data_IF_472662878012
#
_entry.id   IF_472662878012
#
_cell.length_a   1.000
_cell.length_b   1.000
_cell.length_c   1.000
_cell.angle_alpha   90.00
_cell.angle_beta   90.00
_cell.angle_gamma   90.00
#
_symmetry.space_group_name_H-M   'P 1'
#
loop_
_entity.id
_entity.type
_entity.pdbx_description
1 polymer ?
#
# COMPACT_ATOMS: atom_id res chain seq x y z
N UNK A 1 -17.70 5.11 20.43
CA UNK A 1 -16.13 4.25 20.03
C UNK A 1 -16.44 4.55 18.78
N UNK A 2 -15.44 5.64 18.06
CA UNK A 2 -15.73 6.04 17.01
C UNK A 2 -15.33 5.09 15.87
N UNK A 3 -15.97 4.96 14.78
CA UNK A 3 -15.24 3.77 13.95
C UNK A 3 -13.59 3.41 13.93
N UNK A 4 -12.95 4.17 14.09
CA UNK A 4 -11.35 4.41 14.20
C UNK A 4 -10.74 3.98 15.27
N UNK A 5 -11.30 4.16 16.25
CA UNK A 5 -11.20 2.87 18.03
C UNK A 5 -11.16 1.55 17.20
N UNK A 6 -12.21 1.55 16.48
CA UNK A 6 -12.37 0.04 16.04
C UNK A 6 -11.37 -0.08 14.94
N UNK A 7 -11.14 -0.19 14.07
CA UNK A 7 -9.72 -0.29 13.17
C UNK A 7 -8.54 -0.29 13.67
N UNK A 8 -8.41 0.82 15.00
CA UNK A 8 -7.03 0.29 15.42
C UNK A 8 -7.08 -0.80 16.46
N UNK A 9 -8.50 -0.55 16.87
CA UNK A 9 -8.36 -2.35 18.08
C UNK A 9 -8.21 -2.95 17.59
N UNK A 10 -8.78 -3.58 16.04
CA UNK A 10 -8.97 -4.74 15.31
C UNK A 10 -7.46 -4.86 15.14
N UNK A 11 -6.83 -3.85 13.84
CA UNK A 11 -5.89 -4.02 14.05
C UNK A 11 -4.74 -4.75 15.32
N UNK A 12 -4.36 -3.86 16.14
CA UNK A 12 -3.72 -3.88 17.42
C UNK A 12 -3.88 -5.36 17.85
N UNK A 13 -5.51 -6.12 18.06
CA UNK A 13 -5.96 -7.64 18.41
C UNK A 13 -4.89 -8.37 17.38
N UNK A 14 -5.36 -8.28 15.95
CA UNK A 14 -4.83 -9.26 14.94
C UNK A 14 -3.19 -9.23 14.99
N UNK A 15 -3.02 -8.16 15.06
CA UNK A 15 -1.00 -8.26 15.24
C UNK A 15 -0.53 -8.14 16.66
N UNK A 16 -1.05 -8.26 17.44
CA UNK A 16 -0.76 -9.09 19.20
C UNK A 16 -1.14 -10.05 19.69
N UNK A 17 -2.15 -10.98 18.99
CA UNK A 17 -3.10 -11.50 19.79
C UNK A 17 -2.21 -13.11 18.75
N UNK A 18 -2.54 -12.78 17.13
CA UNK A 18 -2.84 -13.94 16.45
C UNK A 18 -1.33 -14.32 15.81
N UNK A 19 -0.28 -12.93 15.93
CA UNK A 19 0.87 -13.20 14.83
C UNK A 19 2.16 -11.92 15.63
N UNK A 20 1.88 -12.41 16.72
CA UNK A 20 2.83 -11.56 17.61
C UNK A 20 3.71 -10.50 17.44
N UNK A 21 3.32 -9.61 16.46
CA UNK A 21 3.85 -8.37 15.85
C UNK A 21 3.23 -7.46 16.51
N UNK A 22 4.55 -6.51 16.34
CA UNK A 22 4.21 -5.44 16.84
C UNK A 22 4.17 -4.18 15.90
N UNK A 23 4.20 -4.38 14.50
CA UNK A 23 3.54 -3.55 13.43
C UNK A 23 3.46 -4.48 12.27
N UNK A 24 2.81 -3.61 11.09
CA UNK A 24 3.04 -3.89 9.98
C UNK A 24 3.35 -2.98 9.09
N UNK A 25 4.42 -3.59 8.54
CA UNK A 25 5.44 -2.88 7.22
C UNK A 25 5.17 -3.04 5.94
N UNK A 26 4.81 -1.88 5.26
CA UNK A 26 3.59 -1.72 4.14
C UNK A 26 4.79 -1.09 3.25
N UNK A 27 5.20 -1.48 2.06
CA UNK A 27 5.42 -0.71 0.98
C UNK A 27 4.62 0.05 0.26
N UNK A 28 4.77 1.02 -0.26
CA UNK A 28 3.57 2.00 -1.30
C UNK A 28 3.86 2.63 -2.27
N UNK A 29 3.39 1.95 -3.70
CA UNK A 29 4.15 2.43 -5.04
C UNK A 29 2.78 3.10 -5.63
N UNK A 30 3.00 3.47 -7.11
CA UNK A 30 2.04 4.10 -7.96
C UNK A 30 2.82 5.44 -8.43
N UNK A 31 1.93 6.04 -9.44
CA UNK A 31 2.22 6.87 -10.39
C UNK A 31 2.16 8.22 -9.38
N UNK A 32 2.54 9.02 -9.63
CA UNK A 32 2.87 10.47 -9.17
C UNK A 32 1.37 11.20 -9.26
N UNK A 33 0.37 11.60 -8.41
CA UNK A 33 -1.22 11.90 -8.55
C UNK A 33 -1.68 11.07 -8.13
N UNK A 34 -1.75 9.77 -8.44
CA UNK A 34 -2.54 8.47 -8.19
C UNK A 34 -3.21 8.65 -6.63
N UNK A 35 -2.85 9.10 -6.00
CA UNK A 35 -3.68 9.78 -4.57
C UNK A 35 -2.85 8.79 -3.37
N UNK A 36 -1.42 8.51 -3.16
CA UNK A 36 -0.58 7.98 -2.66
C UNK A 36 -0.99 8.47 -1.05
N UNK A 37 -0.20 9.85 -1.14
CA UNK A 37 -0.44 10.70 0.03
C UNK A 37 -1.90 10.98 1.41
N UNK A 38 -3.00 11.02 -0.17
CA UNK A 38 -3.92 10.53 0.54
C UNK A 38 -4.71 9.60 1.27
N UNK A 39 -4.28 8.34 0.17
CA UNK A 39 -4.41 7.13 1.21
C UNK A 39 -3.83 6.82 2.26
N UNK A 40 -2.38 7.42 2.61
CA UNK A 40 -1.38 7.22 3.89
C UNK A 40 -2.22 7.73 5.07
N UNK A 41 -2.65 9.03 4.62
CA UNK A 41 -3.22 10.16 5.81
C UNK A 41 -4.72 9.32 6.21
N UNK A 42 -5.47 8.70 5.02
CA UNK A 42 -6.75 8.32 5.50
C UNK A 42 -6.56 7.42 6.56
N UNK A 43 -5.29 5.91 6.03
CA UNK A 43 -5.25 5.07 7.38
C UNK A 43 -4.79 5.38 8.08
N UNK A 44 -3.55 6.82 8.86
CA UNK A 44 -2.95 6.91 9.87
C UNK A 44 -4.14 8.19 10.05
N UNK A 45 -4.91 8.45 9.51
CA UNK A 45 -5.87 9.42 10.16
C UNK A 45 -5.61 10.81 10.56
N UNK A 46 -4.51 11.08 10.13
CA UNK A 46 -3.59 12.49 10.20
C UNK A 46 -2.99 12.72 8.76
N UNK A 47 -2.18 14.06 8.67
CA UNK A 47 -2.12 14.79 7.63
C UNK A 47 -0.46 14.52 7.63
N UNK A 48 -0.32 13.44 7.72
CA UNK A 48 1.84 13.21 7.93
C UNK A 48 2.34 13.08 6.38
N UNK A 49 1.68 12.63 5.01
CA UNK A 49 2.59 12.62 3.94
C UNK A 49 2.39 14.09 3.30
N UNK A 50 1.18 15.10 3.74
CA UNK A 50 1.53 16.29 3.58
C UNK A 50 2.67 17.39 4.23
N UNK A 51 3.13 17.07 5.07
CA UNK A 51 3.77 17.67 6.55
C UNK A 51 5.39 17.25 6.36
N UNK A 52 5.49 16.79 5.48
CA UNK A 52 7.10 16.26 5.18
C UNK A 52 7.44 15.25 6.22
N UNK A 53 6.99 14.59 7.11
CA UNK A 53 6.71 13.66 8.35
C UNK A 53 7.62 12.57 8.31
N UNK A 54 7.92 12.31 6.95
CA UNK A 54 8.63 10.87 6.58
C UNK A 54 10.02 10.60 6.53
N UNK A 55 10.53 9.80 7.04
CA UNK A 55 11.90 9.83 7.54
C UNK A 55 12.54 9.23 6.24
N UNK A 56 13.93 9.75 5.72
CA UNK A 56 14.34 9.23 4.80
C UNK A 56 14.90 7.76 4.82
N UNK A 57 14.84 6.55 4.18
CA UNK A 57 15.84 4.95 4.13
C UNK A 57 16.53 5.35 3.39
N UNK A 58 16.00 5.42 1.60
CA UNK A 58 16.69 5.63 1.18
C UNK A 58 16.57 7.03 0.09
N UNK A 59 17.51 7.05 -1.13
CA UNK A 59 16.87 8.42 -1.92
C UNK A 59 15.86 8.51 -3.07
N UNK A 60 15.16 6.91 -2.91
CA UNK A 60 13.46 6.35 -3.38
C UNK A 60 12.87 5.89 -2.38
N UNK A 61 13.08 5.99 -1.23
CA UNK A 61 12.24 5.33 -0.30
C UNK A 61 12.27 6.24 0.92
N UNK A 62 10.94 6.88 1.67
CA UNK A 62 10.29 7.21 3.06
C UNK A 62 10.12 6.31 3.61
N UNK A 63 10.03 6.23 4.98
CA UNK A 63 9.40 5.36 6.02
C UNK A 63 8.27 6.79 6.72
N UNK A 64 7.01 6.39 6.57
CA UNK A 64 5.87 7.14 7.56
C UNK A 64 6.00 5.96 8.50
N UNK A 65 5.87 6.87 9.72
CA UNK A 65 4.80 6.19 11.20
C UNK A 65 3.90 7.17 11.51
N UNK A 66 3.42 6.54 12.77
CA UNK A 66 2.66 7.67 13.84
C UNK A 66 2.54 6.81 15.21
N UNK A 67 3.15 7.86 16.16
CA UNK A 67 2.96 7.27 17.75
C UNK A 67 1.81 5.99 17.52
N UNK A 68 1.61 4.93 18.22
CA UNK A 68 0.26 4.65 18.74
C UNK A 68 -0.22 3.71 17.54
N UNK A 69 -0.06 4.05 16.31
CA UNK A 69 -0.53 2.85 14.89
C UNK A 69 0.52 2.07 14.62
N UNK A 70 -0.30 0.48 14.88
CA UNK A 70 0.58 -0.16 14.49
C UNK A 70 1.63 -0.60 12.97
N UNK A 71 1.40 0.42 12.39
CA UNK A 71 1.72 0.26 10.60
C UNK A 71 3.01 1.18 10.46
N UNK A 72 3.77 0.17 9.70
CA UNK A 72 4.88 1.56 9.10
C UNK A 72 4.44 1.26 7.79
N UNK A 73 4.60 2.82 6.94
CA UNK A 73 4.71 3.16 5.35
C UNK A 73 5.78 2.82 4.96
N UNK A 74 6.06 2.12 4.24
CA UNK A 74 7.53 2.75 3.04
C UNK A 74 6.94 3.46 1.70
N UNK A 75 6.53 4.45 1.75
CA UNK A 75 6.50 5.53 0.83
C UNK A 75 7.58 5.57 -0.52
N UNK A 76 7.59 5.01 -1.54
CA UNK A 76 8.61 5.49 -2.92
C UNK A 76 8.31 6.52 -3.95
N UNK A 77 9.42 7.21 -3.42
CA UNK A 77 9.17 8.39 -4.42
C UNK A 77 8.58 8.12 -5.89
N UNK A 78 7.65 8.90 -6.30
CA UNK A 78 6.84 9.21 -7.33
C UNK A 78 6.83 7.93 -8.63
N UNK A 79 6.43 7.50 -8.64
CA UNK A 79 7.12 6.70 -10.05
C UNK A 79 5.78 7.16 -11.20
N UNK A 80 7.12 7.62 -11.83
CA UNK A 80 7.08 8.52 -13.37
C UNK A 80 7.30 6.92 -14.13
N UNK A 81 6.82 7.01 -15.49
CA UNK A 81 6.33 5.73 -16.42
C UNK A 81 8.61 5.49 -16.99
N UNK A 82 9.49 6.20 -15.92
CA UNK A 82 10.72 5.72 -16.39
C UNK A 82 11.12 4.79 -16.32
N UNK A 83 11.30 3.85 -16.85
CA UNK A 83 12.22 2.59 -17.26
C UNK A 83 13.26 2.47 -15.89
N UNK A 84 14.44 3.64 -15.99
CA UNK A 84 15.78 4.22 -15.14
C UNK A 84 15.36 3.89 -13.66
N UNK A 85 14.24 4.87 -13.90
CA UNK A 85 13.52 5.28 -12.30
C UNK A 85 12.63 3.54 -11.46
N UNK A 86 11.88 2.90 -12.30
CA UNK A 86 11.98 1.76 -11.92
C UNK A 86 12.75 0.69 -11.03
N UNK A 87 13.52 0.74 -12.33
CA UNK A 87 14.98 -0.51 -11.81
C UNK A 87 15.68 -0.10 -10.85
N UNK A 88 15.75 1.47 -10.71
CA UNK A 88 16.18 1.70 -9.18
C UNK A 88 15.44 1.60 -8.17
N UNK A 89 14.36 2.47 -8.51
CA UNK A 89 13.12 1.94 -7.20
C UNK A 89 13.18 -0.32 -6.93
N UNK A 90 13.03 -0.80 -7.54
CA UNK A 90 13.30 -2.11 -7.24
C UNK A 90 14.43 -2.64 -6.73
N UNK A 91 15.84 -1.74 -7.22
CA UNK A 91 17.02 -1.96 -6.85
C UNK A 91 16.70 -1.71 -5.41
N UNK A 92 16.30 -0.74 -5.00
CA UNK A 92 16.35 0.20 -3.39
C UNK A 92 15.46 -0.87 -2.91
N UNK A 93 14.17 -1.28 -3.39
CA UNK A 93 13.07 -1.99 -2.29
C UNK A 93 13.91 -3.30 -2.33
N UNK A 94 14.71 -3.89 -2.90
CA UNK A 94 15.33 -5.37 -2.74
C UNK A 94 16.16 -5.26 -1.72
N UNK A 95 16.83 -3.97 -1.84
CA UNK A 95 18.02 -3.92 -0.86
C UNK A 95 17.52 -3.69 0.63
N UNK A 96 16.65 -2.92 0.83
CA UNK A 96 15.67 -2.82 1.61
C UNK A 96 15.15 -4.20 2.64
N UNK A 97 14.19 -5.21 1.96
CA UNK A 97 13.98 -6.29 2.24
C UNK A 97 14.80 -7.58 2.28
N UNK A 98 16.47 -7.33 1.44
CA UNK A 98 17.18 -7.89 2.60
C UNK A 98 17.67 -7.87 3.52
N UNK A 99 18.08 -6.61 3.63
CA UNK A 99 18.26 -6.10 5.00
C UNK A 99 17.52 -6.30 5.99
N UNK A 100 16.23 -6.29 5.65
CA UNK A 100 15.14 -6.24 6.71
C UNK A 100 14.99 -8.16 7.16
N UNK A 101 14.85 -8.64 6.64
CA UNK A 101 15.14 -10.58 6.46
C UNK A 101 16.29 -10.51 7.38
N UNK A 102 17.83 -10.08 7.07
CA UNK A 102 18.39 -10.18 8.22
C UNK A 102 18.61 -10.74 9.86
N UNK A 103 17.27 -10.07 10.21
CA UNK A 103 17.40 -9.31 11.71
C UNK A 103 16.36 -10.85 11.93
N UNK A 104 16.18 -12.03 10.77
CA UNK A 104 15.61 -13.06 11.60
C UNK A 104 14.22 -12.97 12.06
N UNK A 105 13.52 -11.16 12.39
CA UNK A 105 12.49 -10.78 12.84
C UNK A 105 11.34 -10.37 12.14
N UNK A 106 10.62 -11.22 12.55
CA UNK A 106 8.96 -11.09 11.67
C UNK A 106 8.46 -9.64 11.68
N UNK A 107 8.52 -8.75 12.17
CA UNK A 107 8.23 -7.47 12.46
C UNK A 107 9.04 -6.50 11.39
N UNK A 108 10.63 -6.70 11.16
CA UNK A 108 11.42 -6.32 10.01
C UNK A 108 10.70 -6.57 9.02
N UNK A 109 10.41 -7.70 8.58
CA UNK A 109 9.80 -7.64 7.15
C UNK A 109 9.12 -6.87 6.44
N UNK A 110 9.08 -6.66 5.07
CA UNK A 110 8.14 -6.28 4.45
C UNK A 110 7.05 -7.35 4.03
N UNK A 111 5.87 -6.72 4.62
CA UNK A 111 4.48 -7.46 4.30
C UNK A 111 3.93 -7.64 3.44
N UNK A 112 3.83 -6.45 2.84
CA UNK A 112 2.91 -6.41 1.31
C UNK A 112 3.00 -5.05 1.31
N UNK A 113 3.16 -5.06 -0.18
CA UNK A 113 2.71 -3.66 -1.24
C UNK A 113 1.46 -3.41 -1.52
N UNK A 114 1.17 -1.70 -1.45
CA UNK A 114 0.04 -1.09 -1.48
C UNK A 114 0.59 -0.78 -3.09
N UNK A 115 0.19 -1.52 -4.49
CA UNK A 115 0.39 -0.19 -5.33
C UNK A 115 -0.99 0.42 -5.80
N UNK A 116 -0.72 1.45 -5.86
CA UNK A 116 -2.09 2.53 -6.53
C UNK A 116 -2.17 2.57 -7.96
N UNK A 117 -3.29 2.26 -8.19
CA UNK A 117 -3.71 2.91 -9.42
C UNK A 117 -5.49 3.88 -9.37
N UNK A 118 -4.73 5.18 -9.87
CA UNK A 118 -6.25 6.45 -10.04
C UNK A 118 -7.33 5.50 -10.81
N UNK A 119 -8.17 4.99 -10.26
CA UNK A 119 -9.60 4.90 -11.18
C UNK A 119 -10.21 5.56 -12.76
N UNK A 120 -9.81 6.95 -12.05
CA UNK A 120 -10.25 7.55 -13.11
C UNK A 120 -9.29 8.29 -14.14
N UNK A 121 -8.19 7.46 -14.23
CA UNK A 121 -7.28 7.35 -15.22
C UNK A 121 -7.65 6.55 -16.36
N UNK A 122 -8.60 5.22 -15.79
CA UNK A 122 -8.71 4.36 -16.97
C UNK A 122 -7.57 3.41 -18.08
N UNK A 123 -6.30 3.48 -16.98
CA UNK A 123 -5.38 3.35 -17.31
C UNK A 123 -4.37 2.22 -16.50
N UNK A 124 -3.85 1.10 -17.07
CA UNK A 124 -2.90 0.26 -16.14
C UNK A 124 -2.20 -0.23 -17.73
N UNK A 125 -0.71 0.34 -17.74
CA UNK A 125 0.52 -0.16 -18.42
C UNK A 125 0.99 -1.75 -18.10
N UNK A 126 2.11 -1.58 -19.31
CA UNK A 126 2.41 -3.10 -18.82
C UNK A 126 3.99 -2.46 -18.11
N UNK A 127 4.04 -1.68 -17.84
CA UNK A 127 5.46 -0.82 -17.10
C UNK A 127 5.17 -1.41 -15.54
N UNK A 128 3.54 -0.94 -15.29
CA UNK A 128 3.00 -1.22 -14.23
C UNK A 128 2.75 -2.51 -13.57
N UNK A 129 2.80 -3.59 -14.87
CA UNK A 129 2.42 -5.08 -14.57
C UNK A 129 4.20 -5.56 -14.18
N UNK A 130 4.56 -5.03 -14.95
CA UNK A 130 6.51 -5.64 -14.57
C UNK A 130 6.62 -4.84 -13.88
N UNK A 131 6.25 -4.09 -13.21
CA UNK A 131 6.92 -3.68 -11.50
C UNK A 131 5.91 -4.31 -10.84
N UNK A 132 5.02 -4.73 -10.88
CA UNK A 132 4.28 -5.59 -9.76
C UNK A 132 4.67 -7.34 -9.48
N UNK A 133 5.03 -7.53 -11.10
CA UNK A 133 6.18 -8.64 -10.70
C UNK A 133 6.81 -8.95 -10.45
N UNK A 134 8.04 -7.99 -10.88
CA UNK A 134 9.14 -7.42 -10.15
C UNK A 134 8.99 -7.87 -8.51
N UNK A 135 8.03 -7.10 -7.99
CA UNK A 135 7.96 -7.46 -6.55
C UNK A 135 7.30 -8.11 -5.63
N UNK A 136 6.28 -8.82 -6.86
CA UNK A 136 6.13 -10.41 -6.06
C UNK A 136 7.30 -11.23 -6.40
N UNK A 137 8.09 -11.10 -7.44
CA UNK A 137 9.27 -12.19 -7.54
C UNK A 137 10.05 -11.95 -6.70
N UNK A 138 10.23 -10.95 -5.47
CA UNK A 138 10.58 -10.71 -4.21
C UNK A 138 10.29 -11.41 -3.02
N UNK A 139 9.23 -12.40 -3.24
CA UNK A 139 8.06 -13.01 -1.87
C UNK A 139 7.57 -11.47 -1.32
N UNK A 140 7.28 -10.44 -1.68
CA UNK A 140 6.55 -9.69 -1.64
C UNK A 140 4.85 -9.15 -2.04
N UNK A 141 3.70 -10.00 -1.13
CA UNK A 141 2.62 -9.93 -1.85
C UNK A 141 2.19 -8.37 -2.05
N UNK A 142 1.23 -8.18 -3.24
CA UNK A 142 0.90 -7.00 -3.59
C UNK A 142 -0.23 -7.00 -3.92
N UNK A 143 -1.25 -5.61 -2.96
CA UNK A 143 -2.91 -5.68 -3.30
C UNK A 143 -2.72 -4.41 -4.72
N UNK A 144 -3.56 -4.39 -5.18
CA UNK A 144 -3.60 -3.81 -6.08
C UNK A 144 -4.68 -2.13 -5.62
N UNK A 145 -4.59 -1.20 -5.11
CA UNK A 145 -5.29 -0.35 -4.38
C UNK A 145 -5.79 0.24 -5.85
N UNK A 146 -7.45 0.72 -6.35
CA UNK A 146 -7.75 1.58 -6.98
C UNK A 146 -8.41 2.43 -6.08
N UNK A 147 -7.31 3.73 -6.56
CA UNK A 147 -7.94 5.17 -5.79
C UNK A 147 -9.12 5.82 -6.54
N UNK A 148 -9.32 7.01 -5.83
CA UNK A 148 -10.14 7.91 -6.02
C UNK A 148 -11.14 7.01 -7.04
N UNK A 149 -12.06 6.54 -6.37
CA UNK A 149 -13.20 5.71 -7.04
C UNK A 149 -14.24 6.44 -6.63
N UNK A 150 -14.79 7.32 -7.72
CA UNK A 150 -15.75 8.27 -7.38
C UNK A 150 -17.11 7.28 -8.43
N UNK A 151 -17.08 6.20 -8.67
CA UNK A 151 -17.81 5.49 -9.71
C UNK A 151 -17.22 4.22 -9.73
N UNK A 152 -17.95 3.28 -8.68
CA UNK A 152 -17.63 2.16 -8.74
C UNK A 152 -18.15 1.09 -9.80
N UNK A 153 -18.95 1.49 -10.44
CA UNK A 153 -18.99 0.72 -11.87
C UNK A 153 -17.88 0.86 -12.82
N UNK A 154 -16.90 2.28 -13.06
CA UNK A 154 -15.95 2.78 -13.84
C UNK A 154 -14.69 1.63 -13.37
N UNK A 155 -14.59 1.69 -11.63
CA UNK A 155 -13.58 0.66 -11.16
C UNK A 155 -13.32 -0.65 -11.52
N UNK A 156 -14.72 -1.04 -11.10
CA UNK A 156 -15.08 -2.37 -11.84
C UNK A 156 -14.53 -2.66 -13.26
N UNK A 157 -15.05 -2.01 -14.39
CA UNK A 157 -14.52 -1.85 -15.66
C UNK A 157 -12.86 -1.90 -15.76
N UNK A 158 -12.48 -1.07 -15.21
CA UNK A 158 -11.09 -1.13 -15.12
C UNK A 158 -10.28 -2.08 -13.89
N UNK A 159 -10.73 -2.65 -12.98
CA UNK A 159 -10.28 -3.76 -12.83
C UNK A 159 -10.49 -5.51 -13.19
N UNK A 160 -11.40 -5.10 -14.38
CA UNK A 160 -11.69 -6.29 -14.88
C UNK A 160 -10.75 -6.50 -16.49
N UNK A 161 -10.35 -5.06 -16.83
CA UNK A 161 -9.29 -4.98 -17.82
C UNK A 161 -8.58 -5.13 -17.30
N UNK A 162 -7.99 -5.43 -15.92
CA UNK A 162 -6.44 -5.12 -15.32
C UNK A 162 -6.15 -7.13 -14.91
N UNK A 163 -7.17 -7.45 -14.15
CA UNK A 163 -7.33 -9.30 -14.04
C UNK A 163 -6.50 -9.77 -15.67
N UNK A 164 -7.43 -9.02 -16.93
CA UNK A 164 -7.29 -9.55 -18.00
C UNK A 164 -5.46 -9.91 -18.41
N UNK A 165 -4.87 -8.73 -18.09
CA UNK A 165 -3.38 -9.15 -18.00
C UNK A 165 -2.88 -10.05 -17.50
N UNK A 166 -3.50 -10.48 -16.20
CA UNK A 166 -2.96 -11.12 -14.87
C UNK A 166 -1.77 -11.01 -14.42
N UNK A 167 -1.46 -9.75 -13.62
CA UNK A 167 -0.73 -9.10 -12.55
C UNK A 167 -0.05 -10.07 -11.65
N UNK A 168 0.09 -10.54 -11.15
CA UNK A 168 0.84 -10.90 -9.77
C UNK A 168 0.76 -10.20 -9.02
N UNK A 169 -0.94 -10.43 -8.24
CA UNK A 169 -1.58 -9.39 -6.92
C UNK A 169 -1.98 -10.47 -6.42
N UNK A 170 -2.77 -10.01 -5.21
CA UNK A 170 -2.82 -11.14 -4.29
C UNK A 170 -4.35 -10.55 -4.18
N UNK A 171 -4.84 -9.23 -4.14
CA UNK A 171 -5.94 -8.74 -4.50
C UNK A 171 -6.82 -7.40 -4.92
N UNK A 172 -7.47 -7.28 -5.05
CA UNK A 172 -7.48 -5.81 -5.75
C UNK A 172 -8.68 -5.50 -4.90
N UNK A 173 -8.61 -3.97 -3.59
CA UNK A 173 -9.40 -3.11 -3.03
C UNK A 173 -9.76 -2.06 -3.72
N UNK A 174 -11.14 -1.31 -3.65
CA UNK A 174 -11.37 -0.35 -4.55
C UNK A 174 -11.26 0.68 -2.97
N UNK A 175 -11.13 1.62 -3.56
CA UNK A 175 -10.74 2.77 -2.39
C UNK A 175 -11.29 4.45 -2.33
N UNK A 176 -11.93 5.28 -2.13
CA UNK A 176 -11.97 6.21 -2.14
C UNK A 176 -11.63 6.88 -0.56
N UNK A 177 -10.71 7.56 -0.57
CA UNK A 177 -9.84 7.78 0.78
C UNK A 177 -10.17 9.17 1.27
N UNK A 178 -11.01 9.97 0.89
CA UNK A 178 -11.78 11.07 1.72
C UNK A 178 -13.21 11.44 0.92
N UNK A 179 -13.96 11.62 1.69
CA UNK A 179 -15.59 11.51 1.14
C UNK A 179 -15.11 12.74 -0.33
N UNK A 180 -16.26 12.95 -0.88
CA UNK A 180 -16.60 13.81 -1.95
C UNK A 180 -18.16 14.48 -1.78
N UNK A 181 -18.49 15.36 -2.79
CA UNK A 181 -19.88 15.82 -2.33
C UNK A 181 -20.54 14.74 -2.80
N UNK A 182 -20.66 13.39 -3.36
CA UNK A 182 -21.85 13.29 -4.01
C UNK A 182 -21.12 11.53 -3.26
N UNK A 183 -19.84 11.71 -2.87
CA UNK A 183 -19.81 10.25 -2.49
C UNK A 183 -19.00 10.02 -0.91
N UNK A 184 -19.87 9.42 -0.12
CA UNK A 184 -18.28 9.14 1.22
C UNK A 184 -17.56 8.34 0.97
N UNK A 185 -16.23 8.39 2.04
CA UNK A 185 -15.15 7.73 1.87
C UNK A 185 -15.33 6.32 2.07
N UNK A 186 -14.68 4.94 1.82
CA UNK A 186 -14.96 3.65 1.82
C UNK A 186 -13.53 2.86 1.46
N UNK A 187 -13.29 1.74 2.28
CA UNK A 187 -12.53 0.83 1.09
C UNK A 187 -11.28 0.77 2.24
N UNK A 188 -11.45 1.97 3.09
CA UNK A 188 -9.72 1.85 3.85
C UNK A 188 -9.65 0.67 4.94
N UNK A 189 -10.97 0.14 5.49
CA UNK A 189 -11.04 -1.02 6.34
C UNK A 189 -11.23 -2.11 5.42
N UNK A 190 -11.01 -2.20 4.46
CA UNK A 190 -11.07 -3.43 3.54
C UNK A 190 -10.28 -3.95 3.41
N UNK A 191 -9.13 -2.50 3.20
CA UNK A 191 -7.76 -2.44 2.91
C UNK A 191 -7.01 -3.29 3.96
N UNK A 192 -7.03 -2.68 5.04
CA UNK A 192 -6.46 -2.77 6.11
C UNK A 192 -6.93 -4.52 6.51
N UNK A 193 -8.25 -5.22 6.39
CA UNK A 193 -8.64 -6.10 6.35
C UNK A 193 -7.81 -7.18 5.67
N UNK A 194 -7.56 -6.69 4.29
CA UNK A 194 -7.03 -7.74 3.08
C UNK A 194 -5.30 -7.77 3.79
N UNK A 195 -4.52 -6.53 3.76
CA UNK A 195 -3.66 -6.13 4.29
C UNK A 195 -3.10 -7.55 5.69
N UNK A 196 -3.88 -7.31 6.57
CA UNK A 196 -3.54 -8.99 8.07
C UNK A 196 -3.88 -9.89 7.59
N UNK A 197 -4.52 -10.47 6.66
CA UNK A 197 -4.73 -11.57 5.80
C UNK A 197 -3.45 -12.27 5.55
N UNK A 198 -2.47 -11.25 4.72
CA UNK A 198 -1.05 -11.31 4.38
C UNK A 198 0.00 -11.75 5.76
N UNK A 199 -0.10 -11.52 6.64
CA UNK A 199 0.77 -11.61 7.90
C UNK A 199 1.18 -12.99 8.21
N UNK A 200 2.70 -13.26 8.14
CA UNK A 200 2.08 -14.69 8.59
C UNK A 200 1.94 -15.28 9.68
N UNK A 201 1.30 -16.26 9.70
CA UNK A 201 0.52 -16.91 10.72
C UNK A 201 1.95 -17.66 11.39
N UNK A 202 1.57 -17.19 13.03
CA UNK A 202 2.65 -17.59 14.41
C UNK A 202 2.74 -19.12 14.58
#
# INVERSE_FOLDING_TARGET
MDYDDLINQAMKQVINEENKLQHVNILIAGKSGVGKSTLINAAFRADLAQTGMGRPVTKEIQLIEKPGVPIKIYDTVGFELDKKVQKRTIKEIKKLAKEKRKNAVPDDDIHCMWYCVSAPSDRFEDIEENFINDIAALGIPVILVLTKVFSKEAATQLEATIRLLKPKIHSVVQVLAKDSELVPSFGIKELVEETCELLPAS
#
